data_IF_594281486445
#
_entry.id   IF_594281486445
#
_cell.length_a   1.000
_cell.length_b   1.000
_cell.length_c   1.000
_cell.angle_alpha   90.00
_cell.angle_beta   90.00
_cell.angle_gamma   90.00
#
_symmetry.space_group_name_H-M   'P 1'
#
loop_
_entity.id
_entity.type
_entity.pdbx_description
1 polymer ?
#
# COMPACT_ATOMS: atom_id res chain seq x y z
N UNK A 1 -5.61 -9.97 29.42
CA UNK A 1 -5.01 -8.87 28.67
C UNK A 1 -5.46 -9.07 27.27
N UNK A 2 -6.24 -8.74 26.75
CA UNK A 2 -6.34 -9.08 25.22
C UNK A 2 -5.89 -7.45 24.38
N UNK A 3 -4.90 -7.94 24.38
CA UNK A 3 -4.61 -6.96 23.20
C UNK A 3 -5.10 -6.92 21.88
N UNK A 4 -6.45 -6.42 21.47
CA UNK A 4 -6.49 -5.85 19.76
C UNK A 4 -5.54 -5.05 19.31
N UNK A 5 -5.33 -5.42 18.13
CA UNK A 5 -3.71 -4.44 17.80
C UNK A 5 -4.69 -4.11 16.44
N UNK A 6 -5.31 -3.11 15.93
CA UNK A 6 -6.05 -1.99 15.31
C UNK A 6 -4.93 -1.52 13.58
N UNK A 7 -4.85 -2.71 12.73
CA UNK A 7 -4.47 -2.18 11.32
C UNK A 7 -5.09 -0.92 11.05
N UNK A 8 -4.38 0.38 10.70
CA UNK A 8 -5.01 1.62 9.87
C UNK A 8 -4.34 1.06 8.70
N UNK A 9 -5.35 0.88 7.82
CA UNK A 9 -5.00 0.52 6.35
C UNK A 9 -5.41 2.06 5.58
N UNK A 10 -4.58 2.52 4.91
CA UNK A 10 -4.52 3.70 4.09
C UNK A 10 -4.23 3.68 2.62
N UNK A 11 -5.35 3.22 1.49
CA UNK A 11 -5.36 3.24 0.42
C UNK A 11 -5.17 4.47 -0.08
N UNK A 12 -3.51 4.71 -1.18
CA UNK A 12 -3.72 5.62 -1.69
C UNK A 12 -3.66 5.08 -3.55
N UNK A 13 -4.59 5.82 -4.20
CA UNK A 13 -4.89 5.98 -6.00
C UNK A 13 -3.69 6.59 -6.47
N UNK A 14 -3.20 5.95 -6.93
CA UNK A 14 -2.05 6.78 -7.40
C UNK A 14 -2.00 6.76 -9.06
N UNK A 15 -2.28 8.15 -9.49
CA UNK A 15 -2.16 8.23 -11.13
C UNK A 15 -1.16 7.93 -12.20
N UNK A 16 -0.69 8.06 -13.52
CA UNK A 16 0.22 8.02 -14.24
C UNK A 16 1.18 9.22 -13.56
N UNK A 17 0.98 10.12 -13.89
CA UNK A 17 1.45 11.69 -12.99
C UNK A 17 2.26 11.31 -12.07
N UNK A 18 2.00 9.81 -10.98
CA UNK A 18 2.14 10.15 -9.88
C UNK A 18 3.75 8.87 -10.01
N UNK A 19 3.95 8.51 -11.06
CA UNK A 19 5.11 7.79 -11.19
C UNK A 19 6.10 8.48 -12.22
N UNK A 20 6.88 8.01 -12.52
CA UNK A 20 8.61 8.17 -13.19
C UNK A 20 8.27 7.90 -14.92
N UNK A 21 9.01 7.95 -15.62
CA UNK A 21 9.09 6.77 -16.59
C UNK A 21 8.93 5.77 -16.49
N UNK A 22 9.80 5.17 -15.60
CA UNK A 22 9.62 3.51 -15.27
C UNK A 22 7.71 3.68 -14.67
N UNK A 23 7.12 2.74 -14.73
CA UNK A 23 5.46 2.83 -14.37
C UNK A 23 5.56 2.11 -12.78
N UNK A 24 7.08 1.50 -12.46
CA UNK A 24 6.85 1.10 -11.18
C UNK A 24 7.66 1.49 -10.24
N UNK A 25 8.44 2.91 -10.83
CA UNK A 25 8.64 3.69 -9.75
C UNK A 25 7.62 5.31 -9.55
N UNK A 26 7.78 4.95 -8.19
CA UNK A 26 6.85 6.40 -7.67
C UNK A 26 7.75 7.57 -7.86
N UNK A 27 6.92 8.73 -7.79
CA UNK A 27 8.13 9.93 -7.81
C UNK A 27 8.54 10.41 -6.49
N UNK A 28 9.32 10.75 -6.03
CA UNK A 28 9.83 11.24 -4.66
C UNK A 28 9.08 11.74 -3.85
N UNK A 29 8.03 12.54 -4.15
CA UNK A 29 6.85 13.51 -3.24
C UNK A 29 6.01 12.05 -2.60
N UNK A 30 5.40 11.56 -3.64
CA UNK A 30 4.42 10.17 -3.10
C UNK A 30 5.53 9.49 -2.52
N UNK A 31 6.22 9.04 -2.59
CA UNK A 31 7.22 8.12 -1.56
C UNK A 31 7.46 8.96 -0.01
N UNK A 32 7.37 10.08 -0.64
CA UNK A 32 8.15 10.92 0.72
C UNK A 32 6.55 10.73 1.69
N UNK A 33 5.51 11.03 0.93
CA UNK A 33 3.56 10.88 2.04
C UNK A 33 3.59 9.94 1.83
N UNK A 34 4.50 8.58 1.96
CA UNK A 34 4.28 7.16 1.95
C UNK A 34 4.84 6.98 3.45
N UNK A 35 6.56 7.50 3.85
CA UNK A 35 6.84 7.34 4.82
C UNK A 35 6.32 8.31 5.86
N UNK A 36 5.69 9.14 5.23
CA UNK A 36 4.97 10.23 6.29
C UNK A 36 3.95 9.66 7.15
N UNK A 37 3.34 8.51 6.32
CA UNK A 37 1.52 7.79 6.56
C UNK A 37 2.74 6.77 7.30
N UNK A 38 3.87 6.30 7.01
CA UNK A 38 4.14 5.35 8.13
C UNK A 38 4.49 5.38 9.61
N UNK A 39 5.60 6.75 9.27
CA UNK A 39 5.19 7.44 10.89
C UNK A 39 4.02 7.33 11.43
N UNK A 40 3.38 7.37 11.19
CA UNK A 40 2.04 7.93 11.91
C UNK A 40 1.54 6.40 12.12
N UNK A 41 2.13 5.51 11.99
CA UNK A 41 1.33 4.30 12.36
C UNK A 41 0.51 3.93 11.24
N UNK A 42 -0.02 4.35 9.93
CA UNK A 42 -0.57 3.98 9.30
C UNK A 42 0.15 2.63 8.01
N UNK A 43 -0.58 2.22 7.40
CA UNK A 43 -0.11 1.18 6.54
C UNK A 43 0.03 1.27 5.40
N UNK A 44 0.26 2.22 4.42
CA UNK A 44 -0.45 2.32 3.15
C UNK A 44 0.14 1.88 2.20
N UNK A 45 -0.88 1.83 1.31
CA UNK A 45 -1.06 0.68 0.36
C UNK A 45 -1.56 1.71 -0.88
N UNK A 46 -0.20 1.62 -2.05
CA UNK A 46 -0.29 2.25 -3.17
C UNK A 46 -1.16 1.46 -4.45
N UNK A 47 -2.18 1.86 -5.04
CA UNK A 47 -3.18 1.43 -6.11
C UNK A 47 -2.39 2.11 -7.10
N UNK A 48 -1.91 1.11 -8.16
CA UNK A 48 -1.80 2.07 -9.81
C UNK A 48 -3.46 2.04 -10.10
N UNK A 49 -3.53 3.30 -10.43
CA UNK A 49 -5.32 3.37 -10.64
C UNK A 49 -5.66 3.18 -12.10
N UNK A 50 -4.70 3.46 -12.94
CA UNK A 50 -4.90 2.62 -14.57
C UNK A 50 -4.94 1.59 -14.50
N UNK A 51 -4.19 0.64 -13.63
CA UNK A 51 -4.08 -1.17 -13.42
C UNK A 51 -5.65 -1.40 -13.09
N UNK A 52 -6.03 -0.90 -11.75
CA UNK A 52 -7.10 -1.33 -11.04
C UNK A 52 -8.25 -0.40 -12.40
N UNK A 53 -8.51 0.45 -12.55
CA UNK A 53 -9.41 0.99 -13.71
C UNK A 53 -9.80 -0.10 -14.92
N UNK A 54 -8.49 -0.89 -15.64
CA UNK A 54 -8.60 -1.79 -16.20
C UNK A 54 -9.14 -2.88 -16.42
N UNK A 55 -9.27 -3.34 -14.70
CA UNK A 55 -9.61 -4.64 -14.06
C UNK A 55 -11.43 -4.89 -14.48
N UNK A 56 -12.07 -6.07 -14.91
CA UNK A 56 -12.97 -6.53 -14.46
C UNK A 56 -13.65 -6.03 -13.43
N UNK A 57 -15.29 -5.72 -13.39
CA UNK A 57 -15.28 -5.38 -11.88
C UNK A 57 -15.25 -6.34 -10.70
N UNK A 58 -15.33 -8.20 -11.18
CA UNK A 58 -15.61 -9.13 -10.40
C UNK A 58 -13.67 -8.95 -10.02
N UNK A 59 -13.21 -8.73 -10.50
CA UNK A 59 -11.73 -8.87 -9.99
C UNK A 59 -11.14 -7.36 -9.08
N UNK A 60 -11.89 -6.17 -9.63
CA UNK A 60 -11.67 -4.91 -8.71
C UNK A 60 -11.26 -4.89 -6.96
N UNK A 61 -12.18 -6.06 -6.44
CA UNK A 61 -12.29 -6.37 -5.09
C UNK A 61 -10.77 -7.20 -4.40
N UNK A 62 -11.49 -8.32 -5.30
CA UNK A 62 -9.79 -9.32 -5.19
C UNK A 62 -8.69 -8.91 -5.01
N UNK A 63 -8.35 -7.84 -5.76
CA UNK A 63 -7.08 -7.16 -6.22
C UNK A 63 -7.19 -6.49 -4.99
N UNK A 64 -7.58 -5.43 -4.88
CA UNK A 64 -7.22 -4.62 -3.53
C UNK A 64 -6.90 -5.25 -2.38
N UNK A 65 -7.96 -6.70 -1.87
CA UNK A 65 -7.89 -7.73 -0.58
C UNK A 65 -6.31 -7.98 -0.66
N UNK A 66 -5.79 -8.63 -2.11
CA UNK A 66 -4.34 -9.01 -2.24
C UNK A 66 -3.04 -7.67 -1.50
N UNK A 67 -3.45 -6.46 -2.38
CA UNK A 67 -2.64 -5.44 -2.08
C UNK A 67 -2.13 -5.21 -0.27
N UNK A 68 -3.92 -4.96 -0.45
CA UNK A 68 -3.84 -4.65 1.85
C UNK A 68 -2.96 -5.85 2.18
N UNK A 69 -3.83 -7.40 2.00
CA UNK A 69 -3.05 -8.60 2.63
C UNK A 69 -1.22 -8.49 2.79
N UNK A 70 -0.89 -8.38 1.66
CA UNK A 70 0.76 -8.13 1.00
C UNK A 70 1.61 -7.48 1.97
N UNK A 71 0.97 -6.16 1.89
CA UNK A 71 1.21 -4.88 2.73
C UNK A 71 1.62 -5.02 4.18
N UNK A 72 0.21 -5.77 4.68
CA UNK A 72 0.04 -5.74 6.39
C UNK A 72 1.11 -6.81 6.43
N UNK A 73 1.27 -8.26 5.79
CA UNK A 73 2.44 -8.90 5.68
C UNK A 73 3.70 -8.76 5.69
N UNK A 74 4.79 -7.89 5.05
CA UNK A 74 5.38 -7.38 4.78
C UNK A 74 5.96 -6.70 6.09
N UNK A 75 5.03 -6.00 6.80
CA UNK A 75 5.37 -4.94 8.46
C UNK A 75 5.62 -6.18 9.14
N UNK A 76 5.01 -7.30 9.44
CA UNK A 76 4.69 -8.06 10.03
C UNK A 76 6.32 -8.82 9.85
N UNK A 77 7.03 -9.11 8.75
CA UNK A 77 8.20 -9.68 8.38
C UNK A 77 9.60 -9.50 8.79
N UNK A 78 9.19 -7.68 8.81
CA UNK A 78 10.27 -7.01 9.20
C UNK A 78 10.89 -6.45 10.87
N UNK A 79 9.61 -6.97 10.88
CA UNK A 79 9.16 -7.30 12.98
C UNK A 79 10.57 -8.46 13.44
N UNK A 80 9.76 -9.65 12.72
CA UNK A 80 10.84 -10.67 12.97
C UNK A 80 12.38 -11.23 13.37
N UNK A 81 13.32 -9.98 12.29
CA UNK A 81 14.60 -10.13 12.19
C UNK A 81 15.55 -9.82 13.14
N UNK A 82 14.75 -9.00 14.17
CA UNK A 82 15.69 -8.19 15.12
C UNK A 82 15.40 -9.17 16.37
N UNK A 83 15.61 -9.88 16.55
CA UNK A 83 15.83 -10.78 17.89
C UNK A 83 16.65 -12.39 17.44
#
# INVERSE_FOLDING_TARGET
MTYISFCRVTVISATEEQYLRDPEVLRGWVDLKIRCLRKKKLHPVVINYSNWKNLPDREKIPYLMREIKESVEEDSSEKKTLY
#
